data_IF_417050757457
#
_entry.id   IF_417050757457
#
_cell.length_a   1.000
_cell.length_b   1.000
_cell.length_c   1.000
_cell.angle_alpha   90.00
_cell.angle_beta   90.00
_cell.angle_gamma   90.00
#
_symmetry.space_group_name_H-M   'P 1'
#
loop_
_entity.id
_entity.type
_entity.pdbx_description
1 polymer ?
#
# COMPACT_ATOMS: atom_id res chain seq x y z
N UNK A 1 4.81 -4.44 -12.79
CA UNK A 1 3.76 -3.08 -12.37
C UNK A 1 4.22 -2.37 -11.34
N UNK A 2 3.58 -0.81 -11.98
CA UNK A 2 4.17 0.23 -11.31
C UNK A 2 3.50 0.46 -10.30
N UNK A 3 4.08 1.25 -9.21
CA UNK A 3 3.32 1.65 -8.13
C UNK A 3 3.80 2.77 -7.35
N UNK A 4 3.09 3.84 -6.53
CA UNK A 4 3.21 4.31 -6.33
C UNK A 4 2.92 4.86 -4.93
N UNK A 5 3.63 5.64 -3.56
CA UNK A 5 3.21 6.31 -2.37
C UNK A 5 2.54 4.92 -1.45
N UNK A 6 3.71 3.77 -1.78
CA UNK A 6 3.19 2.76 -0.38
C UNK A 6 3.36 3.03 1.00
N UNK A 7 2.41 3.25 1.92
CA UNK A 7 2.13 3.16 3.13
C UNK A 7 1.60 2.62 4.22
N UNK A 8 2.19 2.16 5.40
CA UNK A 8 1.19 1.32 6.34
C UNK A 8 0.72 2.09 6.60
N UNK A 9 -0.37 1.66 6.85
CA UNK A 9 -1.79 2.23 7.52
C UNK A 9 -1.98 1.76 8.77
N UNK A 10 -3.11 1.81 9.91
CA UNK A 10 -3.37 1.89 11.36
C UNK A 10 -3.51 0.03 11.54
N UNK A 11 -4.07 -1.01 10.27
CA UNK A 11 -4.49 -2.15 10.27
C UNK A 11 -3.02 -2.88 9.87
N UNK A 12 -2.22 -2.22 9.54
CA UNK A 12 -0.92 -3.17 9.35
C UNK A 12 -0.63 -3.49 8.12
N UNK A 13 -1.62 -2.75 6.65
CA UNK A 13 -1.65 -3.07 5.45
C UNK A 13 -0.84 -2.15 5.12
N UNK A 14 -1.11 -2.23 3.68
CA UNK A 14 -0.02 -1.02 2.65
C UNK A 14 -1.08 -0.43 2.11
N UNK A 15 -1.55 1.22 2.45
CA UNK A 15 -2.03 1.58 0.82
C UNK A 15 -0.97 2.10 -0.09
N UNK A 16 -1.46 1.65 -1.29
CA UNK A 16 -0.60 2.25 -2.69
C UNK A 16 -0.96 2.54 -3.54
N UNK A 17 -0.73 3.24 -4.68
CA UNK A 17 -1.18 3.39 -5.71
C UNK A 17 -0.83 2.28 -6.95
N UNK A 18 -1.83 1.54 -7.64
CA UNK A 18 -0.89 0.47 -8.94
C UNK A 18 -1.58 1.52 -9.82
N UNK A 19 -0.40 1.58 -10.88
CA UNK A 19 -0.53 1.91 -12.12
C UNK A 19 -1.85 1.03 -13.01
N UNK A 20 -2.89 1.09 -13.54
CA UNK A 20 -3.58 0.19 -14.56
C UNK A 20 -3.25 0.60 -15.78
N UNK A 21 -3.26 -0.39 -16.69
CA UNK A 21 -3.04 0.67 -18.54
C UNK A 21 -4.30 1.40 -18.87
N UNK A 22 -5.29 0.91 -17.99
CA UNK A 22 -6.88 1.64 -19.07
C UNK A 22 -7.88 2.60 -18.16
N UNK A 23 -7.02 2.26 -16.45
CA UNK A 23 -7.61 3.41 -15.68
C UNK A 23 -7.02 4.52 -14.98
N UNK A 24 -5.44 4.53 -15.14
CA UNK A 24 -4.21 5.55 -14.41
C UNK A 24 -4.32 4.70 -13.29
N UNK A 25 -4.04 5.53 -12.05
CA UNK A 25 -3.43 5.35 -10.74
C UNK A 25 -4.55 5.34 -10.23
N UNK A 26 -4.49 3.86 -9.69
CA UNK A 26 -5.98 3.84 -8.71
C UNK A 26 -5.63 3.12 -7.43
N UNK A 27 -6.17 3.63 -6.17
CA UNK A 27 -6.04 3.43 -4.70
C UNK A 27 -6.01 1.29 -4.89
N UNK A 28 -5.03 0.84 -3.93
CA UNK A 28 -5.18 -0.50 -3.35
C UNK A 28 -4.31 -0.45 -1.82
N UNK A 29 -5.61 -1.48 -1.33
CA UNK A 29 -4.49 -1.68 0.21
C UNK A 29 -4.30 -3.43 0.01
N UNK A 30 -2.81 -3.44 -0.09
CA UNK A 30 -2.48 -4.71 -0.23
C UNK A 30 -1.99 -4.81 1.32
N UNK A 31 -2.37 -6.57 1.68
CA UNK A 31 -2.36 -7.01 2.78
C UNK A 31 -1.59 -8.24 3.04
N UNK A 32 -1.08 -9.00 3.87
CA UNK A 32 -0.24 -10.43 4.13
C UNK A 32 -1.45 -11.10 4.05
N UNK A 33 -2.36 -10.90 4.62
CA UNK A 33 -3.81 -12.02 4.70
C UNK A 33 -5.15 -11.95 3.90
N UNK A 34 -4.38 -10.97 1.81
CA UNK A 34 -5.64 -10.84 1.17
C UNK A 34 -6.03 -12.32 0.67
N UNK A 35 -7.16 -12.60 0.27
CA UNK A 35 -7.53 -13.66 0.08
C UNK A 35 -7.02 -13.86 -1.35
N UNK A 36 -6.70 -13.11 -2.56
CA UNK A 36 -6.05 -13.26 -3.70
C UNK A 36 -4.10 -13.12 -3.45
N UNK A 37 -3.85 -14.28 -4.40
CA UNK A 37 -2.50 -14.20 -4.44
C UNK A 37 -1.49 -13.12 -4.99
N UNK A 38 -2.53 -12.43 -5.10
CA UNK A 38 -2.14 -10.65 -5.78
C UNK A 38 -1.72 -9.83 -4.71
N UNK A 39 -2.86 -9.89 -4.00
CA UNK A 39 -2.48 -8.74 -2.58
C UNK A 39 -1.13 -9.46 -1.47
N UNK A 40 -0.93 -10.38 -1.64
CA UNK A 40 0.36 -10.95 -0.83
C UNK A 40 1.03 -10.71 -1.57
N UNK A 41 1.47 -11.33 -3.01
CA UNK A 41 2.52 -10.67 -3.25
C UNK A 41 2.78 -9.00 -3.39
N UNK A 42 2.24 -8.20 -3.37
CA UNK A 42 2.13 -6.97 -3.60
C UNK A 42 2.66 -6.43 -1.71
N UNK A 43 1.86 -6.84 -1.27
CA UNK A 43 2.63 -6.86 0.59
C UNK A 43 4.00 -6.84 0.72
N UNK A 44 4.50 -8.33 0.39
CA UNK A 44 5.59 -9.02 0.54
C UNK A 44 6.84 -7.77 -0.86
N UNK A 45 6.35 -7.58 -1.62
CA UNK A 45 7.42 -6.37 -2.70
C UNK A 45 7.51 -5.65 -1.44
N UNK A 46 6.31 -4.63 -1.05
CA UNK A 46 6.59 -3.56 -0.63
C UNK A 46 6.63 -2.88 1.06
N UNK A 47 6.23 -3.99 1.61
CA UNK A 47 7.06 -3.61 3.25
C UNK A 47 8.02 -3.56 3.75
N UNK A 48 8.46 -3.60 2.94
CA UNK A 48 10.24 -3.20 2.86
C UNK A 48 10.97 -1.70 2.49
N UNK A 49 9.69 -1.36 1.65
CA UNK A 49 9.77 0.05 0.84
C UNK A 49 8.85 1.24 1.50
N UNK A 50 7.62 0.10 1.88
CA UNK A 50 6.65 1.47 2.55
C UNK A 50 7.03 2.34 3.62
N UNK A 51 6.65 3.46 3.17
CA UNK A 51 6.79 4.48 4.78
C UNK A 51 5.55 3.94 5.70
N UNK A 52 6.44 4.44 6.90
CA UNK A 52 5.95 3.90 8.33
C UNK A 52 4.61 4.64 8.42
N UNK A 53 3.50 3.95 9.10
CA UNK A 53 2.48 4.64 9.80
C UNK A 53 3.01 5.98 10.48
N UNK A 54 1.87 6.97 10.07
CA UNK A 54 2.15 8.53 10.81
C UNK A 54 0.79 8.40 11.16
N UNK A 55 -0.09 8.75 12.34
CA UNK A 55 -1.29 9.08 12.98
C UNK A 55 -1.33 10.37 12.65
N UNK A 56 -2.52 10.62 12.45
CA UNK A 56 -2.65 12.21 11.78
C UNK A 56 -2.54 13.08 13.02
N UNK A 57 -2.54 13.12 13.92
CA UNK A 57 -2.20 13.84 15.69
C UNK A 57 -0.89 13.80 15.35
N UNK A 58 -0.21 13.11 14.85
CA UNK A 58 1.24 13.53 15.01
C UNK A 58 2.15 14.10 13.04
N UNK A 59 1.01 14.44 12.39
CA UNK A 59 1.24 15.00 10.87
C UNK A 59 1.47 16.42 10.99
N UNK A 60 1.23 16.91 12.32
CA UNK A 60 1.02 18.37 12.42
C UNK A 60 1.62 18.89 13.78
N UNK A 61 3.16 19.68 13.38
CA UNK A 61 3.89 20.15 13.99
C UNK A 61 4.97 20.94 13.43
#
# INVERSE_FOLDING_TARGET
MEWRNPRFNASGTIDVELLVPDLGWLPFTASPDDPEDYGRAIFNDLKDKAAPFVPEDQAAE
#
